data_IF_387829355494
#
_entry.id   IF_387829355494
#
_cell.length_a   1.000
_cell.length_b   1.000
_cell.length_c   1.000
_cell.angle_alpha   90.00
_cell.angle_beta   90.00
_cell.angle_gamma   90.00
#
_symmetry.space_group_name_H-M   'P 1'
#
loop_
_entity.id
_entity.type
_entity.pdbx_description
1 polymer ?
#
# COMPACT_ATOMS: atom_id res chain seq x y z
N UNK A 1 8.18 0.95 -73.77
CA UNK A 1 8.97 0.27 -73.30
C UNK A 1 8.33 -0.49 -71.84
N UNK A 2 7.16 -1.31 -71.88
CA UNK A 2 6.85 -2.26 -71.00
C UNK A 2 7.29 -1.94 -69.35
N UNK A 3 6.56 -2.06 -68.07
CA UNK A 3 6.29 -3.17 -67.29
C UNK A 3 5.21 -2.74 -65.82
N UNK A 4 4.77 -3.85 -65.56
CA UNK A 4 3.63 -4.00 -65.73
C UNK A 4 3.10 -3.75 -64.02
N UNK A 5 2.12 -3.29 -63.43
CA UNK A 5 1.67 -3.52 -61.74
C UNK A 5 1.20 -4.97 -61.28
N UNK A 6 1.68 -4.84 -60.52
CA UNK A 6 1.59 -6.29 -58.99
C UNK A 6 1.21 -5.47 -57.98
N UNK A 7 -0.08 -5.18 -57.57
CA UNK A 7 -0.54 -5.68 -56.12
C UNK A 7 -0.74 -6.99 -55.57
N UNK A 8 -0.09 -6.88 -54.96
CA UNK A 8 -0.78 -8.61 -53.88
C UNK A 8 -1.78 -8.11 -52.43
N UNK A 9 -2.76 -7.86 -52.65
CA UNK A 9 -3.99 -7.66 -51.46
C UNK A 9 -4.62 -9.50 -50.89
N UNK A 10 -3.87 -9.78 -49.40
CA UNK A 10 -4.22 -11.07 -49.09
C UNK A 10 -5.22 -11.02 -48.03
N UNK A 11 -6.48 -10.81 -48.33
CA UNK A 11 -7.76 -10.99 -47.33
C UNK A 11 -7.93 -12.66 -46.84
N UNK A 12 -8.50 -12.46 -45.62
CA UNK A 12 -8.73 -13.67 -45.00
C UNK A 12 -9.03 -14.71 -45.20
N UNK A 13 -8.73 -15.60 -43.65
CA UNK A 13 -9.80 -16.72 -43.62
C UNK A 13 -9.88 -16.97 -42.16
N UNK A 14 -11.63 -16.76 -41.76
CA UNK A 14 -12.19 -17.01 -40.38
C UNK A 14 -12.13 -18.94 -40.45
N UNK A 15 -11.82 -19.41 -39.29
CA UNK A 15 -11.65 -20.93 -38.88
C UNK A 15 -12.56 -21.10 -37.32
N UNK A 16 -13.92 -21.32 -37.37
CA UNK A 16 -14.49 -21.90 -36.37
C UNK A 16 -14.38 -23.28 -36.29
N UNK A 17 -13.89 -23.53 -35.18
CA UNK A 17 -13.98 -24.78 -34.47
C UNK A 17 -14.33 -24.84 -33.40
N UNK A 18 -16.11 -25.70 -33.26
CA UNK A 18 -16.82 -25.77 -32.58
C UNK A 18 -16.07 -26.81 -31.63
N UNK A 19 -15.77 -26.94 -30.77
CA UNK A 19 -15.66 -28.36 -29.67
C UNK A 19 -16.83 -28.48 -28.78
N UNK A 20 -17.85 -28.55 -28.11
CA UNK A 20 -18.71 -28.69 -27.39
C UNK A 20 -18.49 -30.42 -27.01
N UNK A 21 -17.66 -30.30 -25.61
CA UNK A 21 -17.93 -32.00 -24.87
C UNK A 21 -17.50 -31.19 -23.47
N UNK A 22 -19.13 -31.57 -22.77
CA UNK A 22 -19.10 -31.87 -21.32
C UNK A 22 -20.75 -32.38 -21.09
N UNK A 23 -20.70 -33.65 -20.03
CA UNK A 23 -19.85 -34.19 -19.12
C UNK A 23 -20.31 -35.79 -19.08
N UNK A 24 -20.27 -36.71 -18.05
CA UNK A 24 -20.46 -37.26 -17.35
C UNK A 24 -19.72 -37.99 -16.45
N UNK A 25 -19.87 -38.66 -14.93
CA UNK A 25 -19.79 -38.94 -13.23
C UNK A 25 -19.15 -39.28 -12.79
N UNK A 26 -18.73 -38.73 -11.66
CA UNK A 26 -18.40 -39.42 -9.91
C UNK A 26 -18.24 -40.77 -10.06
N UNK A 27 -17.13 -40.89 -9.18
CA UNK A 27 -17.15 -42.03 -8.15
C UNK A 27 -17.13 -41.51 -6.55
N UNK A 28 -17.54 -42.10 -5.60
CA UNK A 28 -17.44 -42.09 -4.45
C UNK A 28 -17.21 -43.32 -3.29
N UNK A 29 -16.13 -43.08 -2.22
CA UNK A 29 -16.41 -43.98 -0.93
C UNK A 29 -14.80 -43.32 -0.19
N UNK A 30 -15.15 -42.94 0.66
CA UNK A 30 -16.07 -43.91 2.15
C UNK A 30 -15.40 -45.02 2.62
N UNK A 31 -14.50 -44.57 3.90
CA UNK A 31 -15.03 -46.00 5.21
C UNK A 31 -13.43 -45.72 5.94
N UNK A 32 -13.64 -45.59 7.24
CA UNK A 32 -13.42 -45.96 8.47
C UNK A 32 -11.44 -45.50 8.48
N UNK A 33 -10.75 -45.48 9.72
CA UNK A 33 -11.46 -45.51 11.09
C UNK A 33 -10.61 -45.63 11.84
N UNK A 34 -9.69 -44.92 13.39
CA UNK A 34 -8.67 -45.58 14.01
C UNK A 34 -8.34 -44.53 15.14
N UNK A 35 -9.14 -44.42 16.26
CA UNK A 35 -8.86 -43.98 17.32
C UNK A 35 -8.15 -44.60 18.42
N UNK A 36 -7.24 -43.92 19.53
CA UNK A 36 -6.42 -43.97 20.21
C UNK A 36 -6.38 -43.08 20.70
N UNK A 37 -6.21 -42.44 21.83
CA UNK A 37 -6.07 -41.89 23.09
C UNK A 37 -4.86 -42.09 23.51
N UNK A 38 -3.79 -40.82 24.14
CA UNK A 38 -3.84 -40.84 25.98
C UNK A 38 -2.51 -39.56 25.91
N UNK A 39 -2.72 -38.59 26.55
CA UNK A 39 -1.39 -38.07 27.71
C UNK A 39 -0.55 -37.22 27.34
N UNK A 40 -0.62 -36.23 27.42
CA UNK A 40 0.95 -35.10 27.61
C UNK A 40 0.29 -33.62 28.08
N UNK A 41 -0.45 -33.18 28.72
CA UNK A 41 -0.68 -31.76 29.46
C UNK A 41 1.04 -30.95 29.97
N UNK A 42 1.18 -29.90 28.99
CA UNK A 42 1.80 -29.15 29.44
C UNK A 42 1.39 -27.45 29.50
N UNK A 43 1.62 -27.00 30.31
CA UNK A 43 0.96 -25.09 30.82
C UNK A 43 2.19 -24.28 30.47
N UNK A 44 1.94 -23.01 30.00
CA UNK A 44 2.17 -22.40 29.80
C UNK A 44 2.71 -21.58 30.78
N UNK A 45 4.02 -20.81 31.56
CA UNK A 45 4.21 -20.24 32.40
C UNK A 45 3.60 -18.91 32.75
N UNK A 46 3.29 -18.29 33.70
CA UNK A 46 3.03 -17.51 34.49
C UNK A 46 3.27 -16.07 34.28
N UNK A 47 2.26 -15.26 34.10
CA UNK A 47 2.40 -13.38 34.15
C UNK A 47 2.99 -13.16 35.60
N UNK A 48 4.42 -12.38 35.86
CA UNK A 48 4.94 -11.29 36.62
C UNK A 48 4.04 -10.17 37.05
N UNK A 49 3.19 -10.00 37.97
CA UNK A 49 2.16 -9.09 38.42
C UNK A 49 2.93 -8.19 39.57
N UNK A 50 3.10 -7.06 38.90
CA UNK A 50 3.30 -6.01 39.81
C UNK A 50 2.85 -4.66 39.28
N UNK A 51 2.07 -4.01 40.35
CA UNK A 51 1.28 -3.03 39.50
C UNK A 51 1.68 -1.23 40.22
N UNK A 52 1.51 -0.55 38.92
CA UNK A 52 1.74 1.17 38.99
C UNK A 52 0.22 1.34 38.88
N UNK A 53 -0.12 1.88 40.11
CA UNK A 53 -1.52 2.93 40.36
C UNK A 53 -1.32 3.79 39.23
N UNK A 54 -3.09 4.26 39.09
CA UNK A 54 -3.44 4.97 38.36
C UNK A 54 -3.39 6.54 37.92
N UNK A 55 -3.09 7.00 36.98
CA UNK A 55 -3.71 8.47 37.44
C UNK A 55 -4.39 8.84 35.75
N UNK A 56 -5.64 9.22 36.29
CA UNK A 56 -6.73 9.41 36.08
C UNK A 56 -6.62 10.05 34.34
N UNK A 57 -7.81 9.08 33.33
CA UNK A 57 -8.05 9.97 32.23
C UNK A 57 -8.24 11.35 32.11
N UNK A 58 -7.25 11.86 31.16
CA UNK A 58 -7.42 13.20 30.47
C UNK A 58 -7.82 12.51 29.09
N UNK A 59 -8.71 12.38 28.55
CA UNK A 59 -9.11 12.48 27.33
C UNK A 59 -8.16 12.83 26.27
N UNK A 60 -6.77 12.77 25.49
CA UNK A 60 -6.10 13.69 24.78
C UNK A 60 -7.09 13.82 23.87
N UNK A 61 -7.32 15.13 23.23
CA UNK A 61 -8.31 15.91 22.14
C UNK A 61 -7.19 16.00 21.10
N UNK A 62 -7.14 15.34 20.66
CA UNK A 62 -6.28 14.78 19.29
C UNK A 62 -7.04 15.82 18.38
N UNK A 63 -6.20 17.06 18.16
CA UNK A 63 -6.47 18.73 17.66
C UNK A 63 -5.76 18.12 16.44
N UNK A 64 -6.18 17.41 15.81
CA UNK A 64 -5.79 16.94 14.24
C UNK A 64 -6.65 17.90 13.26
N UNK A 65 -5.40 19.55 13.17
CA UNK A 65 -5.62 19.99 12.49
C UNK A 65 -4.06 20.67 13.36
N UNK A 66 -3.17 20.65 12.08
CA UNK A 66 -1.77 22.07 11.63
C UNK A 66 -2.92 23.43 11.97
N UNK A 67 -3.23 23.86 12.84
CA UNK A 67 -3.40 25.16 12.83
C UNK A 67 -2.41 25.52 12.09
N UNK A 68 -3.04 26.40 10.60
CA UNK A 68 -2.14 26.31 9.81
C UNK A 68 -2.34 27.97 9.54
N UNK A 69 -1.94 28.74 10.18
CA UNK A 69 -1.98 30.36 10.00
C UNK A 69 -1.70 30.76 8.46
N UNK A 70 -2.94 30.46 7.98
CA UNK A 70 -1.89 31.24 6.44
C UNK A 70 -2.64 32.45 6.97
N UNK A 71 -1.27 33.39 6.67
CA UNK A 71 -1.51 34.98 6.56
C UNK A 71 -2.25 35.39 5.36
N UNK A 72 -3.50 35.85 6.05
CA UNK A 72 -4.53 36.50 5.20
C UNK A 72 -4.22 37.01 4.30
N UNK A 73 -2.90 37.47 3.15
CA UNK A 73 -2.50 38.50 2.79
C UNK A 73 -1.16 37.65 1.74
N UNK A 74 -1.20 36.46 1.81
CA UNK A 74 -0.52 35.80 0.35
C UNK A 74 -0.93 36.22 -0.87
N UNK A 75 -0.62 37.26 -1.67
CA UNK A 75 -0.64 37.59 -2.97
C UNK A 75 0.43 36.30 -3.97
N UNK A 76 -0.07 35.20 -4.56
CA UNK A 76 0.30 34.73 -4.88
C UNK A 76 0.80 35.31 -6.06
N UNK A 77 2.09 35.08 -6.85
CA UNK A 77 2.65 35.71 -8.10
C UNK A 77 1.46 35.83 -9.12
N UNK A 78 1.05 36.17 -9.92
CA UNK A 78 0.36 36.48 -10.98
C UNK A 78 -1.20 35.86 -10.92
N UNK A 79 -1.54 35.94 -9.59
CA UNK A 79 -3.06 35.74 -9.28
C UNK A 79 -3.92 37.04 -9.36
N UNK A 80 -4.95 37.38 -10.55
CA UNK A 80 -5.83 38.49 -9.89
C UNK A 80 -6.75 38.56 -8.10
N UNK A 81 -6.58 39.96 -7.99
CA UNK A 81 -7.54 40.67 -6.97
C UNK A 81 -8.63 39.53 -6.78
N UNK A 82 -9.49 38.90 -7.64
CA UNK A 82 -10.51 38.66 -7.51
C UNK A 82 -10.39 36.71 -7.25
N UNK A 83 -9.18 36.38 -8.04
CA UNK A 83 -8.84 34.80 -7.38
C UNK A 83 -8.28 35.05 -6.11
N UNK A 84 -7.90 35.90 -5.73
CA UNK A 84 -6.88 35.67 -4.27
C UNK A 84 -8.25 36.02 -3.27
N UNK A 85 -9.14 36.74 -3.70
CA UNK A 85 -10.63 36.82 -2.55
C UNK A 85 -11.43 35.72 -2.68
N UNK A 86 -11.14 35.04 -3.80
CA UNK A 86 -12.38 33.22 -3.84
C UNK A 86 -11.63 32.47 -3.10
N UNK A 87 -9.98 32.12 -2.60
CA UNK A 87 -8.84 31.43 -2.22
C UNK A 87 -9.36 31.61 -0.64
N UNK A 88 -9.12 33.04 -0.19
CA UNK A 88 -9.33 32.82 1.03
C UNK A 88 -10.79 33.22 1.93
N UNK A 89 -11.96 33.15 0.25
CA UNK A 89 -13.44 33.10 0.70
C UNK A 89 -13.48 31.39 0.92
N UNK A 90 -12.72 30.50 0.46
CA UNK A 90 -12.61 28.94 0.31
C UNK A 90 -11.98 28.52 1.25
N UNK A 91 -10.89 28.96 1.65
CA UNK A 91 -10.29 28.62 2.73
C UNK A 91 -11.01 29.08 4.14
N UNK A 92 -11.74 29.51 4.61
CA UNK A 92 -12.19 30.40 5.63
C UNK A 92 -13.70 29.42 5.40
N UNK A 93 -14.32 28.87 4.60
CA UNK A 93 -15.25 28.30 4.56
C UNK A 93 -15.06 26.87 4.78
N UNK A 94 -13.69 26.12 4.30
CA UNK A 94 -13.98 24.84 4.82
C UNK A 94 -12.92 25.40 5.95
N UNK A 95 -12.28 25.99 6.69
CA UNK A 95 -12.18 25.89 8.56
C UNK A 95 -13.18 26.14 9.37
N UNK A 96 -14.44 26.21 8.79
CA UNK A 96 -15.84 26.69 9.22
C UNK A 96 -16.80 25.03 9.12
N UNK A 97 -16.12 24.20 8.17
CA UNK A 97 -17.11 22.69 8.01
C UNK A 97 -16.46 21.91 9.01
N UNK A 98 -17.85 21.61 9.91
CA UNK A 98 -17.18 20.72 10.79
C UNK A 98 -18.34 19.39 10.56
N UNK A 99 -17.95 18.93 9.22
CA UNK A 99 -18.27 17.40 8.71
C UNK A 99 -17.32 16.89 8.92
N UNK A 100 -15.59 17.52 9.05
CA UNK A 100 -14.28 16.52 9.10
C UNK A 100 -13.82 17.29 10.29
N UNK A 101 -13.25 15.96 11.50
CA UNK A 101 -12.75 15.27 11.17
C UNK A 101 -14.59 14.30 11.65
N UNK A 102 -14.42 13.29 10.47
CA UNK A 102 -16.06 12.52 11.00
C UNK A 102 -15.13 11.52 12.20
N UNK A 103 -16.31 11.54 13.13
CA UNK A 103 -16.19 10.87 14.61
C UNK A 103 -15.69 9.19 14.23
N UNK A 104 -14.62 8.55 14.39
CA UNK A 104 -14.70 7.50 14.30
C UNK A 104 -14.73 6.31 15.43
N UNK A 105 -14.57 5.07 15.56
CA UNK A 105 -14.31 4.41 16.89
C UNK A 105 -12.88 4.62 17.41
N UNK A 106 -12.63 4.40 18.81
CA UNK A 106 -11.71 4.23 19.32
C UNK A 106 -10.46 3.88 18.91
N UNK A 107 -9.26 4.21 18.71
CA UNK A 107 -7.92 3.88 18.35
C UNK A 107 -7.46 2.33 19.45
N UNK A 108 -7.96 1.18 18.42
CA UNK A 108 -6.89 0.09 19.39
C UNK A 108 -5.81 0.53 19.72
N UNK A 109 -5.15 -0.23 20.48
CA UNK A 109 -3.79 -0.11 21.22
C UNK A 109 -2.71 -0.46 20.19
N UNK A 110 -1.65 0.46 20.23
CA UNK A 110 -0.71 -0.20 19.12
C UNK A 110 -1.22 0.11 17.54
N UNK A 111 -2.43 1.26 17.23
CA UNK A 111 -2.65 2.17 16.11
C UNK A 111 -1.48 2.65 15.44
N UNK A 112 -1.18 2.94 14.61
CA UNK A 112 -0.14 3.81 14.38
C UNK A 112 -0.64 4.82 13.08
N UNK A 113 -1.72 4.93 12.86
CA UNK A 113 -2.69 6.08 12.74
C UNK A 113 -3.66 6.71 13.74
N UNK A 114 -3.73 8.10 13.86
CA UNK A 114 -3.17 8.96 13.07
C UNK A 114 -2.06 9.41 13.75
N UNK A 115 -1.58 9.10 14.43
CA UNK A 115 -0.55 9.47 15.84
C UNK A 115 1.11 9.99 14.90
N UNK A 116 1.18 8.78 13.58
CA UNK A 116 2.28 8.92 13.01
C UNK A 116 1.81 9.02 11.06
N UNK A 117 2.99 9.35 10.83
CA UNK A 117 2.88 9.86 9.41
C UNK A 117 3.90 8.74 8.92
N UNK A 118 3.18 7.83 7.68
CA UNK A 118 4.26 6.93 7.22
C UNK A 118 4.75 7.01 5.56
N UNK A 119 6.02 7.20 5.68
CA UNK A 119 6.56 7.58 4.27
C UNK A 119 7.11 6.16 3.79
N UNK A 120 6.36 6.28 2.66
CA UNK A 120 6.48 4.86 1.92
C UNK A 120 7.14 5.20 0.58
N UNK A 121 8.57 4.18 -0.12
CA UNK A 121 8.98 3.86 -1.43
C UNK A 121 8.40 2.59 -1.71
N UNK A 122 7.34 3.24 -2.91
CA UNK A 122 6.62 1.77 -3.23
C UNK A 122 7.61 1.23 -4.63
N UNK A 123 7.19 -0.12 -4.89
CA UNK A 123 7.42 -0.54 -6.48
C UNK A 123 7.87 -1.90 -6.31
N UNK A 124 8.66 -2.56 -7.54
CA UNK A 124 9.42 -3.95 -7.50
C UNK A 124 10.82 -4.03 -7.86
N UNK A 125 11.35 -4.22 -7.10
CA UNK A 125 13.03 -4.60 -7.52
C UNK A 125 13.53 -5.43 -8.65
N UNK A 126 12.61 -5.43 -9.54
CA UNK A 126 13.00 -6.38 -10.58
C UNK A 126 12.48 -5.65 -11.72
N UNK A 127 11.63 -4.11 -11.93
CA UNK A 127 11.50 -2.90 -12.99
C UNK A 127 11.49 -1.53 -12.52
N UNK A 128 12.89 -0.89 -13.54
CA UNK A 128 12.84 0.27 -13.25
C UNK A 128 11.35 1.56 -13.49
N UNK A 129 10.84 0.75 -14.38
CA UNK A 129 8.81 1.46 -14.44
C UNK A 129 7.98 1.24 -13.66
N UNK A 130 8.49 0.54 -12.83
CA UNK A 130 7.63 0.62 -11.62
C UNK A 130 7.66 0.85 -9.98
N UNK A 131 8.51 1.80 -10.31
CA UNK A 131 8.92 2.55 -8.75
C UNK A 131 10.11 2.82 -8.51
N UNK A 132 10.70 3.33 -7.39
CA UNK A 132 11.67 3.44 -7.05
C UNK A 132 12.44 2.42 -6.08
N UNK A 133 11.81 1.37 -6.22
CA UNK A 133 12.26 0.29 -5.61
C UNK A 133 13.03 -0.54 -7.00
N UNK A 134 12.83 -0.18 -7.72
CA UNK A 134 13.55 -0.93 -8.79
C UNK A 134 14.26 -0.24 -9.75
N UNK A 135 14.16 1.34 -9.25
CA UNK A 135 15.05 2.67 -9.96
C UNK A 135 16.36 2.52 -9.91
N UNK A 136 16.60 2.04 -8.07
CA UNK A 136 17.84 2.62 -7.48
C UNK A 136 18.47 0.91 -7.10
N UNK A 137 19.76 0.87 -6.94
CA UNK A 137 20.30 -0.01 -6.33
C UNK A 137 19.74 -0.20 -4.63
N UNK A 138 19.60 -1.19 -3.83
CA UNK A 138 19.45 -1.16 -2.46
C UNK A 138 19.22 -0.45 -1.43
N UNK A 139 21.14 -0.54 -1.30
CA UNK A 139 21.50 0.59 -0.20
C UNK A 139 21.21 2.08 -0.93
N UNK A 140 21.22 2.19 -1.91
CA UNK A 140 21.01 3.92 -2.27
C UNK A 140 19.56 4.34 -1.92
N UNK A 141 18.68 3.19 -2.57
CA UNK A 141 17.03 3.61 -2.15
C UNK A 141 17.12 3.65 -1.04
N UNK A 142 17.48 2.52 0.01
CA UNK A 142 17.05 3.10 1.36
C UNK A 142 17.83 4.37 1.98
N UNK A 143 19.02 4.22 1.61
CA UNK A 143 19.35 5.64 2.23
C UNK A 143 19.11 6.95 1.58
N UNK A 144 18.33 7.00 0.36
CA UNK A 144 17.74 7.84 0.21
C UNK A 144 16.10 8.18 0.69
N UNK A 145 15.22 6.96 0.72
CA UNK A 145 14.39 6.84 2.08
C UNK A 145 14.38 7.39 3.19
N UNK A 146 15.88 7.43 4.08
CA UNK A 146 16.25 7.50 5.61
C UNK A 146 16.12 9.48 5.03
N UNK A 147 16.98 10.01 4.09
CA UNK A 147 17.06 11.48 4.03
C UNK A 147 15.52 12.29 3.76
N UNK A 148 14.68 11.43 2.88
CA UNK A 148 13.45 11.38 2.94
C UNK A 148 12.31 11.37 3.97
N UNK A 149 12.55 10.92 4.88
CA UNK A 149 12.06 10.84 6.20
C UNK A 149 12.29 11.53 7.28
N UNK A 150 13.60 12.46 7.28
CA UNK A 150 14.46 13.16 7.85
C UNK A 150 14.25 14.55 7.44
N UNK A 151 13.72 14.80 6.09
CA UNK A 151 13.09 15.71 5.84
C UNK A 151 11.34 15.92 5.99
N UNK A 152 11.24 14.91 6.05
CA UNK A 152 9.54 14.92 6.93
C UNK A 152 9.38 15.15 8.06
N UNK A 153 10.43 14.33 8.87
CA UNK A 153 10.34 15.06 10.55
C UNK A 153 10.95 16.43 10.59
N UNK A 154 11.78 17.00 9.87
CA UNK A 154 11.95 18.12 10.04
C UNK A 154 11.01 19.25 9.75
N UNK A 155 10.20 18.66 8.62
CA UNK A 155 8.95 19.44 8.59
C UNK A 155 7.83 19.73 8.95
N UNK A 156 7.56 18.97 10.03
CA UNK A 156 6.53 18.13 10.93
C UNK A 156 6.99 17.70 11.92
N UNK A 157 8.47 18.53 12.94
CA UNK A 157 8.63 17.89 14.28
C UNK A 157 7.66 17.05 15.42
N UNK A 158 6.01 17.21 15.34
CA UNK A 158 4.86 17.40 15.92
C UNK A 158 4.57 15.48 16.03
N UNK A 159 4.59 15.15 14.43
CA UNK A 159 4.32 14.00 14.30
C UNK A 159 5.62 12.41 14.04
N UNK A 160 5.38 11.90 14.25
CA UNK A 160 6.16 10.67 14.36
C UNK A 160 6.53 10.02 12.47
N UNK A 161 7.49 10.22 12.02
CA UNK A 161 7.68 9.53 10.94
C UNK A 161 8.19 8.16 11.14
N UNK A 162 7.27 7.67 10.60
CA UNK A 162 7.79 6.00 10.27
C UNK A 162 8.21 5.57 8.84
N UNK A 163 9.12 5.42 7.99
CA UNK A 163 9.79 4.86 7.18
C UNK A 163 8.69 3.20 6.49
N UNK A 164 8.40 3.25 5.31
CA UNK A 164 8.08 2.03 4.71
C UNK A 164 8.40 1.79 3.25
N UNK A 165 8.43 0.43 3.07
CA UNK A 165 8.61 -0.50 1.58
C UNK A 165 7.17 -0.68 1.06
N UNK A 166 6.52 -0.15 0.32
CA UNK A 166 5.42 -0.45 0.14
C UNK A 166 5.31 -1.52 -1.74
N UNK A 167 5.27 -2.67 -1.28
CA UNK A 167 5.43 -3.64 -2.27
C UNK A 167 4.84 -4.18 -3.62
N UNK A 168 4.64 -4.53 -4.26
CA UNK A 168 4.03 -4.86 -5.27
C UNK A 168 4.19 -6.24 -5.70
N UNK A 169 3.68 -7.35 -5.17
CA UNK A 169 3.82 -8.09 -5.03
C UNK A 169 3.13 -9.18 -6.42
N UNK A 170 1.93 -8.98 -6.84
CA UNK A 170 1.43 -9.00 -7.90
C UNK A 170 1.32 -7.66 -9.43
N UNK A 171 1.58 -8.14 -10.65
CA UNK A 171 1.34 -7.40 -11.35
C UNK A 171 0.67 -7.87 -12.67
N UNK A 172 -0.08 -6.96 -12.89
CA UNK A 172 -0.93 -7.31 -14.44
C UNK A 172 -0.12 -7.46 -15.60
N UNK A 173 -0.12 -8.78 -16.39
CA UNK A 173 0.17 -8.90 -17.23
C UNK A 173 -1.03 -9.03 -18.72
N UNK A 174 -0.36 -8.58 -19.92
CA UNK A 174 -0.94 -8.48 -20.91
C UNK A 174 -1.27 -9.73 -21.59
N UNK A 175 -0.44 -10.87 -21.48
CA UNK A 175 -0.44 -12.40 -21.95
C UNK A 175 -1.22 -13.02 -20.49
N UNK A 176 -1.78 -14.41 -20.60
CA UNK A 176 -2.17 -14.92 -20.08
C UNK A 176 -1.07 -15.83 -19.56
N UNK A 177 -0.89 -15.96 -18.38
CA UNK A 177 0.24 -17.21 -17.58
C UNK A 177 0.05 -18.24 -17.51
N UNK A 178 0.85 -19.42 -17.26
CA UNK A 178 0.59 -20.61 -17.03
C UNK A 178 -0.49 -21.02 -16.75
N UNK A 179 -1.15 -21.11 -15.49
CA UNK A 179 -2.39 -20.65 -14.75
C UNK A 179 -3.36 -20.32 -15.69
N UNK A 180 -3.19 -19.27 -16.83
CA UNK A 180 -4.77 -18.87 -17.43
C UNK A 180 -4.88 -17.54 -16.69
N UNK A 181 -4.06 -16.96 -15.79
CA UNK A 181 -4.59 -16.01 -15.24
C UNK A 181 -3.76 -14.28 -15.32
N UNK A 182 -4.24 -13.20 -16.03
CA UNK A 182 -3.40 -12.30 -16.35
C UNK A 182 -2.82 -11.64 -15.50
N UNK A 183 -1.67 -12.45 -14.68
CA UNK A 183 -0.92 -11.81 -13.49
C UNK A 183 0.53 -12.61 -13.34
N UNK A 184 1.08 -11.95 -12.94
CA UNK A 184 2.62 -12.26 -12.42
C UNK A 184 2.59 -12.31 -11.00
N UNK A 185 2.81 -13.10 -10.71
CA UNK A 185 3.09 -13.40 -8.60
C UNK A 185 4.62 -13.16 -8.68
N UNK A 186 5.22 -12.60 -7.63
CA UNK A 186 6.64 -12.92 -7.06
C UNK A 186 6.58 -13.81 -6.07
N UNK A 187 7.98 -14.38 -6.19
CA UNK A 187 8.12 -15.70 -5.19
C UNK A 187 8.50 -15.08 -4.26
N UNK A 188 8.28 -15.92 -3.27
CA UNK A 188 8.43 -15.80 -1.63
C UNK A 188 9.59 -15.41 -1.26
N UNK A 189 10.72 -15.77 -2.26
CA UNK A 189 12.26 -15.54 -1.79
C UNK A 189 12.13 -14.12 -2.24
N UNK A 190 11.55 -13.08 -3.22
CA UNK A 190 11.60 -12.29 -3.19
C UNK A 190 11.27 -11.33 -2.28
N UNK A 191 10.35 -12.06 -2.03
CA UNK A 191 8.53 -11.10 -0.79
C UNK A 191 9.75 -10.84 0.74
N UNK A 192 10.36 -12.28 0.89
CA UNK A 192 11.49 -12.43 1.82
C UNK A 192 12.44 -11.25 1.96
N UNK A 193 13.14 -11.08 0.53
CA UNK A 193 14.58 -10.17 0.35
C UNK A 193 13.86 -8.75 0.88
N UNK A 194 12.14 -8.57 0.23
CA UNK A 194 12.06 -7.12 0.36
C UNK A 194 11.75 -7.03 1.84
N UNK A 195 11.18 -7.35 2.56
CA UNK A 195 10.60 -7.99 3.90
C UNK A 195 12.16 -7.55 4.90
N UNK A 196 13.30 -8.55 4.96
CA UNK A 196 14.68 -8.14 5.07
C UNK A 196 14.79 -6.62 5.31
N UNK A 197 14.75 -6.24 3.47
CA UNK A 197 15.37 -5.08 3.40
C UNK A 197 14.85 -3.99 4.55
N UNK A 198 13.44 -4.03 4.84
CA UNK A 198 12.66 -2.65 5.11
C UNK A 198 12.91 -3.74 6.69
N UNK A 199 13.14 -4.42 7.04
CA UNK A 199 13.56 -4.76 8.45
C UNK A 199 15.10 -4.10 9.18
N UNK A 200 16.14 -4.20 7.89
CA UNK A 200 17.19 -3.40 7.96
C UNK A 200 16.89 -2.28 8.95
N UNK A 201 16.61 -1.39 8.33
CA UNK A 201 15.93 0.25 8.77
C UNK A 201 14.93 0.22 9.87
N UNK A 202 14.47 -1.15 10.27
CA UNK A 202 12.94 -0.90 11.24
C UNK A 202 11.35 -0.10 10.54
N UNK A 203 11.47 -0.35 9.25
CA UNK A 203 10.52 -0.07 8.21
C UNK A 203 9.40 -0.81 8.09
N UNK A 204 8.48 -0.70 7.64
CA UNK A 204 7.06 -0.78 7.32
C UNK A 204 7.09 -1.94 6.28
N UNK A 205 6.46 -3.13 6.05
CA UNK A 205 6.66 -3.80 4.40
C UNK A 205 5.16 -3.94 4.57
N UNK A 206 4.26 -4.00 3.47
CA UNK A 206 3.07 -3.75 2.78
C UNK A 206 2.91 -4.17 1.30
#
# INVERSE_FOLDING_TARGET
MNRTTTIVLLALAAGCATNDAKPTPADQGSGSGGVVSMAGAQTPPAADTTPINGASSTAATLSDSLKVSIPLGISVKGRSRKDSLALVSAIRAGMKDTRWPVKGPALLPGSLLPSSRIVAYYGTPLSKKMGILGELPPNEMLAKLDRTVQEWQKADPSTRVIPALHFIAVVAQGAPGRDGKYKLRMTDSLVERVYNMARSKNALTF
#
